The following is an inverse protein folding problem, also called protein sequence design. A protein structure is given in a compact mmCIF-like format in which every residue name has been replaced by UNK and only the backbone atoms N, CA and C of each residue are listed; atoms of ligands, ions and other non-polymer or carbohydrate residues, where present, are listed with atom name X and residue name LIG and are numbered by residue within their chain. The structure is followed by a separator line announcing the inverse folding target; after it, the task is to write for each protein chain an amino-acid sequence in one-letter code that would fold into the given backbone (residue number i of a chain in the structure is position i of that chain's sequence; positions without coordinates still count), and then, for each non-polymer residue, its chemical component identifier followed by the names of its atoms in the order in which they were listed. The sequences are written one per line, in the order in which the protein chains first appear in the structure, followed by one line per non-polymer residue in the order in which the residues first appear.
data_IF_960636315689
#
_entry.id   IF_960636315689
#
_cell.length_a   1.000
_cell.length_b   1.000
_cell.length_c   1.000
_cell.angle_alpha   90.00
_cell.angle_beta   90.00
_cell.angle_gamma   90.00
#
_symmetry.space_group_name_H-M   'P 1'
#
loop_
_entity.id
_entity.type
_entity.pdbx_description
1 polymer ?
#
# COMPACT_ATOMS: atom_id res chain seq x y z
N UNK A 1 -10.43 10.99 -12.81
CA UNK A 1 -8.90 11.07 -11.58
C UNK A 1 -8.78 9.81 -10.92
N UNK A 2 -7.71 9.37 -11.14
CA UNK A 2 -7.40 8.30 -9.91
C UNK A 2 -6.28 8.93 -9.29
N UNK A 3 -5.98 9.50 -8.07
CA UNK A 3 -4.74 9.92 -7.39
C UNK A 3 -3.68 8.16 -7.02
N UNK A 4 -2.63 7.79 -7.25
CA UNK A 4 -1.60 7.42 -6.41
C UNK A 4 -1.26 7.95 -5.33
N UNK A 5 -0.85 7.93 -4.51
CA UNK A 5 -0.34 8.32 -3.42
C UNK A 5 1.00 7.97 -2.95
N UNK A 6 2.50 7.75 -2.63
CA UNK A 6 3.38 6.99 -2.20
C UNK A 6 3.88 8.20 -0.83
N UNK A 7 3.36 7.78 0.69
CA UNK A 7 4.17 8.24 1.30
C UNK A 7 5.33 7.80 2.15
N UNK A 8 6.34 7.83 1.14
CA UNK A 8 7.79 7.50 1.73
C UNK A 8 8.20 8.36 2.98
N UNK A 9 9.32 7.58 3.56
CA UNK A 9 10.10 9.09 4.70
C UNK A 9 10.98 9.83 4.19
N UNK A 10 11.37 9.67 3.47
CA UNK A 10 12.34 10.94 2.71
C UNK A 10 11.79 11.53 1.20
N UNK A 11 10.35 10.99 0.44
CA UNK A 11 10.07 11.27 -0.57
C UNK A 11 8.38 11.31 -0.44
N UNK A 12 7.56 11.84 -1.23
CA UNK A 12 6.43 12.20 -0.79
C UNK A 12 6.43 11.76 -2.58
N UNK A 13 5.79 10.74 -3.28
CA UNK A 13 5.01 10.59 -4.88
C UNK A 13 3.84 10.76 -5.06
N UNK A 14 3.38 11.50 -5.80
CA UNK A 14 2.39 11.21 -6.29
C UNK A 14 1.73 11.12 -8.03
N UNK A 15 0.96 10.54 -8.29
CA UNK A 15 0.79 10.33 -9.80
C UNK A 15 -0.80 10.34 -9.79
N UNK A 16 -1.28 11.14 -10.96
CA UNK A 16 -2.68 11.61 -11.27
C UNK A 16 -3.07 10.77 -12.87
N UNK A 17 -3.95 9.80 -12.67
CA UNK A 17 -4.17 8.40 -13.96
C UNK A 17 -6.18 9.37 -14.20
N UNK A 18 -5.62 9.29 -15.85
CA UNK A 18 -7.10 9.21 -16.30
C UNK A 18 -7.86 7.74 -17.09
N UNK A 19 -9.03 7.31 -16.61
CA UNK A 19 -9.16 5.76 -17.42
C UNK A 19 -9.65 6.57 -18.70
N UNK A 20 -9.12 5.94 -19.63
CA UNK A 20 -9.01 5.80 -21.26
C UNK A 20 -9.79 4.68 -21.89
N UNK A 21 -10.42 4.77 -23.33
CA UNK A 21 -10.47 3.44 -23.83
C UNK A 21 -9.41 2.75 -24.13
N UNK A 22 -8.54 2.89 -23.72
CA UNK A 22 -6.94 1.87 -24.31
C UNK A 22 -6.64 1.55 -22.97
N UNK A 23 -6.53 2.16 -21.26
CA UNK A 23 -6.21 2.02 -20.43
C UNK A 23 -6.24 2.87 -19.51
N UNK A 24 -4.68 3.52 -18.97
CA UNK A 24 -4.87 4.76 -17.96
C UNK A 24 -3.59 5.88 -18.57
N UNK A 25 -4.17 6.87 -18.68
CA UNK A 25 -3.22 8.08 -19.22
C UNK A 25 -2.24 8.53 -17.75
N UNK A 26 -1.35 9.17 -17.72
CA UNK A 26 -0.69 9.88 -16.63
C UNK A 26 -1.04 11.81 -17.15
N UNK A 27 -1.69 11.91 -16.18
CA UNK A 27 -2.13 13.29 -16.39
C UNK A 27 -1.42 14.39 -15.36
N UNK A 28 -0.59 14.50 -14.27
CA UNK A 28 -0.18 14.87 -13.66
C UNK A 28 0.74 14.12 -12.72
N UNK A 29 1.92 15.13 -12.20
CA UNK A 29 2.72 13.58 -11.37
C UNK A 29 3.61 15.01 -10.48
N UNK A 30 4.06 14.02 -9.44
CA UNK A 30 4.57 15.38 -8.28
C UNK A 30 5.69 14.56 -7.22
N UNK A 31 6.34 15.29 -6.54
CA UNK A 31 7.46 14.60 -5.61
C UNK A 31 7.67 15.93 -4.93
N UNK A 32 8.00 15.28 -3.82
CA UNK A 32 8.34 16.54 -2.86
C UNK A 32 9.48 15.29 -1.64
N UNK A 33 10.36 16.20 -0.90
CA UNK A 33 11.16 15.80 0.29
C UNK A 33 10.11 15.42 1.30
N UNK A 34 10.26 15.26 2.00
CA UNK A 34 9.39 15.24 3.33
C UNK A 34 10.30 16.52 4.78
N UNK A 35 11.30 16.25 4.61
CA UNK A 35 12.56 17.41 4.96
C UNK A 35 12.27 18.26 4.54
N UNK A 36 12.79 18.90 5.99
CA UNK A 36 12.69 20.41 5.35
C UNK A 36 13.95 21.34 4.40
N UNK A 37 13.74 22.29 3.55
CA UNK A 37 15.29 22.15 3.15
C UNK A 37 15.93 23.02 4.10
N UNK A 38 17.43 22.59 3.54
CA UNK A 38 18.76 22.57 4.39
C UNK A 38 18.61 21.55 5.88
N UNK A 39 17.94 20.75 5.96
CA UNK A 39 18.17 19.62 6.90
C UNK A 39 18.75 18.42 6.39
N UNK A 40 19.67 17.87 7.40
CA UNK A 40 20.36 16.90 7.23
C UNK A 40 18.80 15.62 7.50
N UNK A 41 18.61 15.02 6.34
CA UNK A 41 17.38 13.83 6.19
C UNK A 41 18.23 12.86 7.90
N UNK A 42 17.29 12.81 8.77
CA UNK A 42 16.90 11.59 9.59
C UNK A 42 16.07 11.27 9.73
N UNK A 43 16.23 9.63 9.16
CA UNK A 43 14.86 9.03 9.29
C UNK A 43 14.20 8.88 10.40
N UNK A 44 15.17 9.09 11.78
CA UNK A 44 14.32 9.13 13.37
C UNK A 44 13.57 9.95 13.68
N UNK A 45 13.80 11.53 13.54
CA UNK A 45 13.51 12.61 13.57
C UNK A 45 11.70 12.39 12.71
N UNK A 46 11.65 12.30 11.42
CA UNK A 46 10.73 12.05 10.96
C UNK A 46 9.17 11.73 11.34
N UNK A 47 8.48 12.69 11.89
CA UNK A 47 6.91 12.11 12.74
C UNK A 47 5.76 12.43 11.43
N UNK A 48 4.63 12.52 11.86
CA UNK A 48 3.55 12.17 11.12
C UNK A 48 3.08 13.57 10.57
N UNK A 49 3.60 15.13 11.55
CA UNK A 49 3.08 16.27 11.13
C UNK A 49 4.05 16.97 9.97
N UNK A 50 5.28 16.13 9.57
CA UNK A 50 6.35 16.52 8.74
C UNK A 50 5.57 15.82 7.45
N UNK A 51 4.94 14.28 6.97
CA UNK A 51 4.17 14.29 5.78
C UNK A 51 3.53 14.79 5.91
N UNK A 52 2.03 15.35 6.80
CA UNK A 52 1.14 16.13 6.95
C UNK A 52 1.57 17.56 5.90
N UNK A 53 2.22 17.98 6.28
CA UNK A 53 2.94 18.90 5.65
C UNK A 53 3.02 18.59 3.64
N UNK A 54 4.02 17.86 4.03
CA UNK A 54 4.87 17.41 2.71
C UNK A 54 3.58 17.02 1.91
N UNK A 55 2.81 16.09 2.12
CA UNK A 55 1.31 15.92 1.21
C UNK A 55 1.01 17.21 0.99
N UNK A 56 0.46 18.23 2.07
CA UNK A 56 -0.04 19.37 1.81
C UNK A 56 0.51 20.12 0.86
N UNK A 57 1.43 20.40 0.85
CA UNK A 57 1.96 21.11 -0.07
C UNK A 57 2.25 20.71 -1.79
N UNK A 58 2.90 19.39 -1.85
CA UNK A 58 2.47 18.54 -3.24
C UNK A 58 1.21 18.39 -3.89
N UNK A 59 0.15 18.38 -2.72
CA UNK A 59 -1.31 18.72 -3.37
C UNK A 59 -1.56 20.59 -3.98
N UNK A 60 -0.96 21.12 -2.95
CA UNK A 60 -1.36 22.30 -3.47
C UNK A 60 -0.25 22.79 -4.71
N UNK A 61 0.97 22.52 -4.96
CA UNK A 61 1.40 22.70 -5.59
C UNK A 61 0.86 21.88 -7.37
N UNK A 62 0.71 20.90 -7.27
CA UNK A 62 -0.23 20.11 -8.63
C UNK A 62 -1.60 20.37 -8.37
N UNK A 63 -2.52 21.61 -7.69
CA UNK A 63 -3.29 21.99 -7.52
C UNK A 63 -4.72 21.01 -7.29
N UNK A 64 -3.98 20.15 -6.58
CA UNK A 64 -5.11 19.00 -6.37
C UNK A 64 -5.62 19.27 -5.05
N UNK A 65 -7.12 19.23 -4.76
CA UNK A 65 -8.04 19.37 -3.16
C UNK A 65 -8.31 18.18 -3.00
N UNK A 66 -7.84 17.41 -1.96
CA UNK A 66 -7.82 16.49 -1.44
C UNK A 66 -9.00 16.10 -0.92
N UNK A 67 -10.44 16.70 -0.39
CA UNK A 67 -11.42 16.42 0.00
C UNK A 67 -12.01 16.33 -1.46
N UNK A 68 -11.52 16.36 -2.77
CA UNK A 68 -12.25 16.15 -3.96
C UNK A 68 -11.73 15.16 -4.84
N UNK A 69 -11.01 14.51 -4.28
CA UNK A 69 -10.18 13.19 -4.76
C UNK A 69 -11.38 11.88 -4.86
N UNK A 70 -11.89 11.87 -5.16
CA UNK A 70 -12.75 9.85 -5.30
C UNK A 70 -12.44 8.74 -5.58
N UNK A 71 -10.85 8.92 -6.07
CA UNK A 71 -10.25 7.60 -6.05
C UNK A 71 -8.76 7.97 -5.65
N UNK A 72 -8.68 7.29 -4.48
CA UNK A 72 -6.87 7.12 -3.71
C UNK A 72 -6.71 6.26 -3.45
N UNK A 73 -5.33 5.70 -4.36
CA UNK A 73 -4.75 4.43 -4.09
C UNK A 73 -3.19 4.97 -3.04
N UNK A 74 -3.21 4.44 -2.13
CA UNK A 74 -1.91 4.67 -1.62
C UNK A 74 -1.10 3.24 -1.19
N UNK A 75 -0.13 2.88 -0.97
CA UNK A 75 0.56 1.88 -0.28
C UNK A 75 1.08 1.80 1.35
N UNK A 76 1.39 1.15 1.69
CA UNK A 76 2.28 0.45 2.99
C UNK A 76 3.63 0.23 2.82
N UNK A 77 4.42 1.21 3.33
CA UNK A 77 5.87 0.72 3.32
C UNK A 77 6.50 -0.77 3.39
N UNK A 78 7.11 -1.40 2.65
CA UNK A 78 7.08 -2.82 2.76
C UNK A 78 8.29 -3.05 4.44
N UNK A 79 8.68 -2.19 5.30
CA UNK A 79 9.57 -2.66 6.01
C UNK A 79 8.44 -3.03 7.31
N UNK A 80 7.07 -2.34 6.67
CA UNK A 80 5.88 -2.56 8.30
C UNK A 80 4.71 -3.24 7.49
N UNK A 81 5.20 -4.23 6.64
CA UNK A 81 4.16 -5.05 5.78
C UNK A 81 4.76 -6.35 5.95
N UNK A 82 4.37 -7.67 6.10
CA UNK A 82 4.83 -8.94 5.62
C UNK A 82 4.19 -8.98 4.64
N UNK A 83 4.72 -9.48 3.18
CA UNK A 83 4.36 -10.25 1.93
C UNK A 83 4.95 -11.85 1.97
N UNK A 84 4.07 -12.98 1.64
CA UNK A 84 4.63 -13.85 1.71
C UNK A 84 3.75 -15.04 0.92
N UNK A 85 4.96 -15.78 0.45
CA UNK A 85 4.26 -17.21 -0.56
C UNK A 85 4.07 -18.05 0.69
N UNK A 86 2.06 -18.92 0.46
CA UNK A 86 1.96 -19.63 1.75
C UNK A 86 1.86 -21.11 0.57
N UNK A 87 2.23 -22.06 0.97
CA UNK A 87 1.56 -23.27 0.53
C UNK A 87 0.65 -24.46 1.47
N UNK A 88 -0.41 -24.22 1.46
CA UNK A 88 -1.64 -24.67 1.76
C UNK A 88 -2.35 -25.81 1.36
N UNK A 89 -3.34 -26.55 2.36
CA UNK A 89 -4.56 -27.03 1.72
C UNK A 89 -5.93 -26.31 0.84
N UNK A 90 -5.70 -26.99 -0.35
CA UNK A 90 -7.33 -26.64 -0.31
C UNK A 90 -8.23 -26.49 0.34
N UNK A 91 -8.80 -25.63 0.81
CA UNK A 91 -9.93 -25.35 1.51
C UNK A 91 -11.08 -24.64 1.83
N UNK A 92 -12.20 -24.48 2.50
CA UNK A 92 -13.80 -23.66 2.25
C UNK A 92 -12.96 -22.09 2.73
N UNK A 93 -13.61 -21.02 2.06
CA UNK A 93 -12.82 -19.59 2.23
C UNK A 93 -12.73 -19.45 3.69
N UNK A 94 -13.72 -19.53 4.05
CA UNK A 94 -13.93 -19.18 6.29
C UNK A 94 -12.57 -20.22 6.63
N UNK A 95 -12.16 -21.20 6.58
CA UNK A 95 -11.13 -22.21 6.96
C UNK A 95 -10.40 -21.30 6.51
N UNK A 96 -9.78 -21.26 5.24
CA UNK A 96 -8.69 -20.68 5.15
C UNK A 96 -8.76 -19.04 5.27
N UNK A 97 -9.13 -17.78 5.45
CA UNK A 97 -9.23 -17.05 6.10
C UNK A 97 -8.90 -17.06 7.56
N UNK A 98 -9.35 -17.92 8.20
CA UNK A 98 -8.59 -18.74 9.56
C UNK A 98 -7.11 -19.08 9.75
N UNK A 99 -6.88 -19.58 8.79
CA UNK A 99 -5.26 -20.43 8.90
C UNK A 99 -4.75 -19.21 8.00
N UNK A 100 -4.85 -18.63 7.24
CA UNK A 100 -4.11 -17.10 6.92
C UNK A 100 -3.92 -16.24 7.94
N UNK A 101 -4.80 -15.56 9.09
CA UNK A 101 -4.94 -15.08 9.88
C UNK A 101 -3.37 -15.55 11.75
N UNK A 102 -3.75 -17.11 11.29
CA UNK A 102 -2.97 -18.01 12.31
C UNK A 102 -1.54 -17.49 11.61
N UNK A 103 -0.97 -17.93 10.20
CA UNK A 103 -0.16 -18.15 9.34
C UNK A 103 0.52 -16.29 10.01
N UNK A 104 -0.39 -15.50 9.62
CA UNK A 104 0.44 -13.99 9.34
C UNK A 104 0.50 -13.71 10.69
N UNK A 105 0.63 -14.30 11.98
CA UNK A 105 0.77 -14.53 13.32
C UNK A 105 2.76 -14.64 13.50
N UNK A 106 2.74 -15.39 12.32
CA UNK A 106 3.70 -16.02 12.30
C UNK A 106 5.34 -14.71 11.82
N UNK A 107 4.60 -14.09 11.12
CA UNK A 107 5.28 -13.60 10.16
C UNK A 107 5.74 -11.49 10.74
N UNK A 108 4.50 -11.42 11.43
CA UNK A 108 4.58 -9.82 11.56
C UNK A 108 5.00 -9.92 13.27
N UNK A 109 5.84 -8.81 13.63
CA UNK A 109 6.02 -8.37 15.31
C UNK A 109 4.66 -8.19 15.92
N UNK A 110 3.78 -9.11 16.68
CA UNK A 110 3.24 -8.98 17.22
C UNK A 110 3.31 -8.23 18.74
N UNK A 111 3.20 -6.80 18.60
CA UNK A 111 3.41 -5.95 19.47
C UNK A 111 1.93 -5.62 20.46
N UNK A 112 1.10 -6.67 20.28
CA UNK A 112 -0.24 -6.69 21.13
C UNK A 112 -1.11 -6.27 20.43
N UNK A 113 -0.68 -5.87 18.77
CA UNK A 113 -1.90 -5.48 18.10
C UNK A 113 -2.22 -6.85 17.19
N UNK A 114 -3.51 -6.30 16.82
CA UNK A 114 -4.43 -7.69 15.84
C UNK A 114 -3.70 -7.29 14.17
N UNK A 115 -3.26 -8.46 13.59
CA UNK A 115 -3.53 -8.49 12.61
C UNK A 115 -4.27 -7.96 11.48
N UNK A 116 -3.99 -7.55 10.23
CA UNK A 116 -5.01 -6.90 9.19
C UNK A 116 -4.20 -7.94 7.90
N UNK A 117 -4.77 -8.59 7.49
CA UNK A 117 -4.76 -9.42 6.23
C UNK A 117 -5.03 -8.99 5.09
N UNK A 118 -4.68 -9.80 4.08
CA UNK A 118 -5.25 -9.94 2.34
C UNK A 118 -4.57 -11.14 2.33
N UNK A 119 -5.47 -11.92 1.18
CA UNK A 119 -4.28 -13.09 0.66
C UNK A 119 -4.98 -12.81 -1.07
N UNK A 120 -4.29 -13.49 -1.93
CA UNK A 120 -4.55 -13.93 -3.74
C UNK A 120 -4.13 -15.45 -3.66
N UNK A 121 -5.25 -16.32 -3.71
CA UNK A 121 -4.89 -17.62 -4.08
C UNK A 121 -4.38 -17.42 -5.47
N UNK A 122 -3.25 -18.17 -6.20
CA UNK A 122 -2.28 -17.97 -7.18
C UNK A 122 -3.35 -19.58 -7.90
N UNK A 123 -3.65 -20.10 -7.25
CA UNK A 123 -4.19 -21.80 -8.11
C UNK A 123 -3.34 -22.78 -7.35
N UNK A 124 -3.95 -23.88 -8.08
CA UNK A 124 -2.96 -25.21 -6.67
C UNK A 124 -1.69 -25.63 -7.44
N UNK A 125 -1.05 -25.84 -6.31
CA UNK A 125 0.10 -26.03 -6.30
C UNK A 125 0.37 -27.44 -7.22
N UNK A 126 1.66 -27.01 -8.31
CA UNK A 126 2.37 -27.86 -9.40
C UNK A 126 2.67 -29.19 -8.77
N UNK A 127 3.57 -29.08 -7.52
CA UNK A 127 4.18 -30.30 -6.80
C UNK A 127 3.05 -30.66 -5.85
N UNK A 128 2.26 -30.31 -5.26
CA UNK A 128 1.34 -31.20 -3.90
C UNK A 128 0.25 -31.55 -4.72
N UNK A 129 -0.10 -32.38 -4.65
CA UNK A 129 -1.93 -32.24 -4.66
C UNK A 129 -2.26 -32.17 -3.45
N UNK A 130 -3.90 -31.40 -3.53
CA UNK A 130 -4.95 -31.02 -2.76
C UNK A 130 -4.13 -29.97 -2.47
N UNK A 131 -3.11 -28.95 -2.75
CA UNK A 131 -2.37 -27.82 -2.11
C UNK A 131 -2.80 -26.91 -3.11
N UNK A 132 -2.53 -25.72 -2.50
CA UNK A 132 -2.88 -24.20 -3.38
C UNK A 132 -2.19 -23.38 -2.91
N UNK A 133 -1.36 -22.64 -3.71
CA UNK A 133 -0.23 -21.34 -3.06
C UNK A 133 -1.42 -20.02 -3.28
N UNK A 134 -0.81 -19.24 -2.14
CA UNK A 134 -0.56 -17.89 -1.71
C UNK A 134 -0.37 -17.04 -1.51
N UNK A 135 -0.69 -15.91 -2.18
CA UNK A 135 0.03 -14.51 -1.39
C UNK A 135 -0.87 -14.23 -0.25
N UNK A 136 -0.07 -14.57 0.72
CA UNK A 136 -0.50 -13.23 2.21
C UNK A 136 0.35 -12.21 2.26
N UNK A 137 -0.54 -11.09 2.53
CA UNK A 137 -0.42 -9.94 2.92
C UNK A 137 -0.44 -9.64 4.32
N UNK A 138 0.13 -9.20 5.07
CA UNK A 138 0.05 -8.97 6.54
C UNK A 138 0.75 -7.64 7.06
N UNK A 139 0.00 -6.59 7.75
CA UNK A 139 0.20 -5.89 8.87
C UNK A 139 -0.17 -5.84 9.70
N UNK A 140 0.58 -5.07 11.12
CA UNK A 140 -0.50 -4.86 12.40
C UNK A 140 -1.60 -3.22 12.02
N UNK A 141 -2.58 -3.85 13.26
CA UNK A 141 -3.82 -2.90 12.88
C UNK A 141 -3.20 -1.50 13.34
N UNK A 142 -2.11 -1.26 14.05
CA UNK A 142 -1.82 -0.36 14.11
C UNK A 142 -0.69 0.38 13.34
N UNK A 143 -0.15 0.09 12.60
CA UNK A 143 0.07 0.14 11.15
C UNK A 143 -0.87 0.74 10.44
N UNK A 144 -1.81 -0.09 10.16
CA UNK A 144 -3.17 0.73 8.88
C UNK A 144 -3.43 1.60 9.55
N UNK A 145 -4.18 1.71 10.64
CA UNK A 145 -5.10 3.18 11.51
C UNK A 145 -4.11 3.95 11.63
N UNK A 146 -2.44 4.12 11.55
CA UNK A 146 -1.70 5.35 11.70
C UNK A 146 -1.70 5.75 10.43
N UNK A 147 -1.61 5.13 9.44
CA UNK A 147 -1.69 5.45 7.65
C UNK A 147 -3.01 5.91 7.36
N UNK A 148 -4.15 5.06 7.93
CA UNK A 148 -5.35 5.70 7.29
C UNK A 148 -6.03 7.32 8.27
N UNK A 149 -5.43 7.27 9.36
CA UNK A 149 -5.24 8.93 10.34
C UNK A 149 -4.78 9.88 9.44
N UNK A 150 -3.11 9.24 8.98
CA UNK A 150 -2.34 10.25 8.43
C UNK A 150 -3.42 11.10 7.08
N UNK A 151 -4.10 9.68 6.65
CA UNK A 151 -4.61 10.08 5.26
C UNK A 151 -5.78 10.89 5.41
N UNK A 152 -6.59 10.74 6.69
CA UNK A 152 -7.47 11.91 7.23
C UNK A 152 -7.34 13.17 7.16
N UNK A 153 -6.06 13.38 8.39
CA UNK A 153 -5.40 14.07 8.79
C UNK A 153 -5.43 15.26 7.59
N UNK A 154 -4.81 14.50 6.36
CA UNK A 154 -4.64 15.66 5.04
C UNK A 154 -5.93 16.09 4.54
N UNK A 155 -6.54 15.25 4.90
CA UNK A 155 -8.11 15.54 3.89
C UNK A 155 -8.85 14.53 3.15
N UNK A 156 -8.15 13.59 3.10
CA UNK A 156 -8.22 12.53 2.14
C UNK A 156 -9.38 11.76 2.59
N UNK A 157 -10.24 10.94 1.49
CA UNK A 157 -11.18 9.91 2.37
C UNK A 157 -10.15 8.55 2.08
N UNK A 158 -10.08 7.89 2.74
CA UNK A 158 -9.32 6.27 2.53
C UNK A 158 -9.91 5.65 1.58
N UNK A 159 -9.04 5.29 0.30
CA UNK A 159 -9.56 4.44 -0.77
C UNK A 159 -9.08 3.24 -0.63
N UNK A 160 -8.02 3.06 -1.69
CA UNK A 160 -7.71 1.26 -2.11
C UNK A 160 -6.20 1.76 -1.37
N UNK A 161 -5.61 0.48 0.00
CA UNK A 161 -4.08 0.82 0.10
C UNK A 161 -3.48 -0.78 0.45
N UNK A 162 -2.40 -0.50 -0.75
CA UNK A 162 -1.96 -1.34 -1.68
C UNK A 162 -0.70 -1.87 -0.50
N UNK A 163 0.25 -2.34 -0.53
CA UNK A 163 1.41 -2.24 -0.35
C UNK A 163 2.76 -2.41 -1.51
N UNK A 164 3.60 -1.61 -0.91
CA UNK A 164 4.43 -1.13 -2.34
C UNK A 164 5.20 -2.87 -3.34
N UNK A 165 5.37 -3.98 -2.44
CA UNK A 165 6.07 -4.70 -3.11
C UNK A 165 5.19 -5.26 -4.29
N UNK A 166 3.55 -5.33 -4.26
CA UNK A 166 2.17 -5.45 -5.06
C UNK A 166 1.76 -4.42 -5.83
N UNK A 167 2.02 -3.18 -5.37
CA UNK A 167 2.18 -2.06 -6.27
C UNK A 167 3.10 -1.64 -7.30
N UNK A 168 4.46 -2.17 -7.10
CA UNK A 168 5.35 -2.22 -8.12
C UNK A 168 5.17 -3.18 -8.67
N UNK A 169 5.20 -4.58 -8.58
CA UNK A 169 4.63 -5.82 -9.24
C UNK A 169 3.34 -5.66 -10.63
N UNK A 170 2.45 -4.94 -9.91
CA UNK A 170 1.28 -4.61 -10.96
C UNK A 170 1.61 -3.80 -11.72
N UNK A 171 2.68 -2.97 -11.52
CA UNK A 171 2.77 -1.64 -12.29
C UNK A 171 3.72 -2.40 -13.21
N UNK A 172 4.57 -3.19 -13.11
CA UNK A 172 5.46 -3.14 -14.12
C UNK A 172 4.46 -4.79 -15.05
N UNK A 173 3.75 -5.41 -14.22
CA UNK A 173 3.37 -6.54 -15.35
C UNK A 173 2.26 -5.64 -16.44
N UNK A 174 1.57 -4.25 -15.44
CA UNK A 174 0.69 -3.45 -16.90
C UNK A 174 1.72 -3.21 -17.92
N UNK A 175 2.91 -2.24 -17.37
CA UNK A 175 3.89 -1.82 -18.51
C UNK A 175 4.64 -2.72 -19.05
N UNK A 176 4.42 -4.09 -19.04
CA UNK A 176 5.26 -5.39 -20.38
C UNK A 176 4.23 -6.33 -20.71
N UNK A 177 3.32 -6.24 -20.11
CA UNK A 177 2.26 -7.35 -20.69
C UNK A 177 2.61 -8.69 -20.19
N UNK A 178 2.86 -8.50 -19.12
CA UNK A 178 3.25 -10.27 -18.01
C UNK A 178 2.01 -11.03 -18.06
N UNK A 179 2.16 -12.10 -18.31
CA UNK A 179 0.80 -12.74 -17.79
C UNK A 179 -0.08 -12.80 -16.12
#
# INVERSE_FOLDING_TARGET
MILGLDIGRQYIKAVVLDKTKGGHKLVNHGLRLVPEPNQTFDPEKISQPHWVMAVRELMKEMKINPKRVKHLVTSLNGSHVSVKQITTMDMPQEELHSSMTFEARKHIPMDGSEAVIDYQIFGSNPKEVDKIDVALVACTKKTSSAHIELLKEIGFKPGIIDVDPIAIMNSYSYANDLP
#
